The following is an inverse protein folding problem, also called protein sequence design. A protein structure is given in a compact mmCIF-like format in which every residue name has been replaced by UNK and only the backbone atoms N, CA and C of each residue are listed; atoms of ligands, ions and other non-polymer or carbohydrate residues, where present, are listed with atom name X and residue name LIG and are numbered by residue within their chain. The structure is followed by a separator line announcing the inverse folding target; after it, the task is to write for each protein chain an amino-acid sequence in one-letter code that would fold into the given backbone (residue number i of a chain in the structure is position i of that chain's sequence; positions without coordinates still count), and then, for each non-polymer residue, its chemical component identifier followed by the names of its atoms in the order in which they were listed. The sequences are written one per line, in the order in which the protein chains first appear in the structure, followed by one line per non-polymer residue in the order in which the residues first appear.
data_IF_952004973483
#
_entry.id   IF_952004973483
#
_cell.length_a   1.000
_cell.length_b   1.000
_cell.length_c   1.000
_cell.angle_alpha   90.00
_cell.angle_beta   90.00
_cell.angle_gamma   90.00
#
_symmetry.space_group_name_H-M   'P 1'
#
loop_
_entity.id
_entity.type
_entity.pdbx_description
1 polymer ?
#
# COMPACT_ATOMS: atom_id res chain seq x y z
N UNK A 1 21.64 -13.61 -9.82
CA UNK A 1 22.16 -12.95 -8.04
C UNK A 1 23.20 -12.26 -8.27
N UNK A 2 22.60 -10.75 -8.69
CA UNK A 2 23.07 -9.67 -8.29
C UNK A 2 22.79 -9.16 -6.73
N UNK A 3 23.62 -8.38 -5.99
CA UNK A 3 23.58 -7.76 -4.70
C UNK A 3 23.50 -6.29 -4.91
N UNK A 4 22.04 -6.05 -4.00
CA UNK A 4 21.98 -4.55 -4.19
C UNK A 4 21.92 -4.14 -2.97
N UNK A 5 22.77 -3.08 -2.35
CA UNK A 5 22.91 -2.76 -0.98
C UNK A 5 22.38 -0.78 -1.39
N UNK A 6 21.51 -0.82 -0.50
CA UNK A 6 20.65 0.58 -0.01
C UNK A 6 22.63 1.48 0.84
N UNK A 7 21.58 2.27 1.24
CA UNK A 7 22.46 3.90 2.46
C UNK A 7 21.50 3.37 3.44
N UNK A 8 22.43 4.07 4.33
CA UNK A 8 21.60 4.51 5.79
C UNK A 8 20.71 5.77 6.00
N UNK A 9 19.76 5.66 4.35
CA UNK A 9 18.89 7.15 4.07
C UNK A 9 17.94 6.80 2.96
N UNK A 10 17.00 7.29 3.15
CA UNK A 10 15.61 6.86 2.17
C UNK A 10 16.41 6.59 0.64
N UNK A 11 16.22 5.31 0.10
CA UNK A 11 16.45 5.08 -1.42
C UNK A 11 15.59 4.17 -2.14
N UNK A 12 15.66 4.02 -3.35
CA UNK A 12 15.01 3.42 -4.11
C UNK A 12 15.86 2.30 -4.73
N UNK A 13 15.45 1.26 -4.57
CA UNK A 13 16.24 0.09 -4.77
C UNK A 13 15.42 -0.68 -5.89
N UNK A 14 16.35 -1.08 -6.65
CA UNK A 14 15.66 -1.72 -8.19
C UNK A 14 16.25 -3.10 -8.37
N UNK A 15 15.93 -4.17 -8.21
CA UNK A 15 16.49 -5.62 -9.49
C UNK A 15 16.24 -5.55 -10.58
N UNK A 16 16.94 -6.92 -10.88
CA UNK A 16 17.08 -7.15 -12.47
C UNK A 16 15.89 -7.97 -12.55
N UNK A 17 15.45 -8.48 -13.89
CA UNK A 17 14.92 -9.27 -14.39
C UNK A 17 15.43 -11.07 -13.77
N UNK A 18 16.28 -11.17 -13.28
CA UNK A 18 17.18 -12.46 -12.26
C UNK A 18 16.54 -12.15 -10.83
N UNK A 19 16.98 -13.67 -10.36
CA UNK A 19 16.98 -13.47 -8.85
C UNK A 19 17.94 -12.81 -8.24
N UNK A 20 17.52 -11.46 -7.27
CA UNK A 20 18.52 -10.59 -6.80
C UNK A 20 18.30 -11.28 -5.38
N UNK A 21 19.60 -10.01 -4.67
CA UNK A 21 18.95 -10.12 -3.26
C UNK A 21 19.62 -8.59 -2.88
N UNK A 22 18.36 -7.47 -2.36
CA UNK A 22 18.19 -6.45 -2.25
C UNK A 22 18.30 -5.92 -0.44
N UNK A 23 19.08 -5.23 -0.49
CA UNK A 23 18.51 -4.57 0.98
C UNK A 23 18.73 -2.85 1.45
N UNK A 24 17.45 -2.43 1.63
CA UNK A 24 17.63 -0.93 1.95
C UNK A 24 18.40 -0.72 3.38
N UNK A 25 18.58 -1.36 4.44
CA UNK A 25 19.67 -0.79 5.29
C UNK A 25 18.85 -0.15 6.53
N UNK A 26 18.81 1.42 6.18
CA UNK A 26 17.93 2.45 7.28
C UNK A 26 17.56 3.62 6.34
N UNK A 27 16.36 4.08 7.06
CA UNK A 27 15.95 4.91 6.41
C UNK A 27 14.70 4.36 5.42
N UNK A 28 13.56 5.17 4.74
CA UNK A 28 12.39 4.37 4.88
C UNK A 28 12.25 4.22 3.30
N UNK A 29 12.68 3.19 3.17
CA UNK A 29 13.24 2.93 1.21
C UNK A 29 11.89 2.17 0.24
N UNK A 30 11.96 2.01 -0.54
CA UNK A 30 11.42 1.31 -1.63
C UNK A 30 12.08 0.81 -2.55
N UNK A 31 11.59 -0.07 -2.09
CA UNK A 31 12.46 -1.65 -2.84
C UNK A 31 11.36 -2.45 -3.80
N UNK A 32 11.82 -2.43 -4.83
CA UNK A 32 11.42 -3.55 -6.35
C UNK A 32 12.61 -4.76 -6.64
N UNK A 33 11.53 -5.77 -6.80
CA UNK A 33 12.71 -7.40 -7.53
C UNK A 33 12.77 -7.13 -8.99
N UNK A 34 11.58 -6.99 -9.56
CA UNK A 34 11.10 -7.00 -10.80
C UNK A 34 11.14 -8.38 -11.10
N UNK A 35 11.98 -9.53 -11.63
CA UNK A 35 11.54 -10.49 -11.92
C UNK A 35 12.97 -11.59 -11.57
N UNK A 36 12.33 -12.87 -11.30
CA UNK A 36 13.01 -13.84 -10.59
C UNK A 36 12.55 -13.85 -8.89
N UNK A 37 13.29 -14.70 -8.43
CA UNK A 37 13.11 -15.16 -7.38
C UNK A 37 14.04 -14.37 -6.59
N UNK A 38 13.26 -13.73 -6.18
CA UNK A 38 14.37 -12.47 -5.16
C UNK A 38 14.29 -12.70 -3.37
N UNK A 39 15.07 -12.00 -2.81
CA UNK A 39 15.56 -12.09 -1.66
C UNK A 39 15.80 -10.77 -1.08
N UNK A 40 15.04 -9.89 -0.30
CA UNK A 40 14.59 -8.82 -0.24
C UNK A 40 14.52 -8.51 1.49
N UNK A 41 15.05 -7.38 1.62
CA UNK A 41 15.14 -6.99 3.77
C UNK A 41 15.14 -4.74 3.65
N UNK A 42 14.36 -5.01 3.92
CA UNK A 42 13.81 -3.51 4.35
C UNK A 42 14.59 -3.08 5.40
N UNK A 43 14.70 -3.99 6.24
CA UNK A 43 16.14 -3.64 8.02
C UNK A 43 14.80 -2.87 8.46
N UNK A 44 15.35 -1.24 8.65
CA UNK A 44 15.48 -0.33 9.83
C UNK A 44 14.53 0.47 8.94
N UNK A 45 13.58 1.55 9.77
CA UNK A 45 12.73 2.15 9.77
C UNK A 45 11.54 1.71 8.37
N UNK A 46 10.27 2.09 8.22
CA UNK A 46 9.25 2.03 7.54
C UNK A 46 9.53 2.15 5.98
N UNK A 47 9.95 0.73 5.45
CA UNK A 47 9.85 0.52 4.29
C UNK A 47 8.72 -0.46 3.65
N UNK A 48 8.75 0.15 2.00
CA UNK A 48 7.96 -0.47 1.42
C UNK A 48 8.58 -1.11 0.34
N UNK A 49 7.90 -2.61 0.04
CA UNK A 49 8.57 -3.73 -0.61
C UNK A 49 7.22 -4.45 -1.68
N UNK A 50 8.29 -4.43 -3.03
CA UNK A 50 7.66 -5.18 -3.92
C UNK A 50 8.46 -6.60 -4.67
N UNK A 51 8.11 -7.45 -4.52
CA UNK A 51 8.50 -8.68 -4.88
C UNK A 51 8.52 -8.37 -6.98
N UNK A 52 7.42 -8.42 -7.40
CA UNK A 52 7.35 -8.55 -8.27
C UNK A 52 7.04 -9.91 -9.65
N UNK A 53 7.70 -10.36 -10.46
CA UNK A 53 7.60 -11.49 -10.75
C UNK A 53 8.48 -12.90 -10.32
N UNK A 54 7.83 -13.88 -9.72
CA UNK A 54 8.41 -14.66 -8.97
C UNK A 54 8.05 -15.10 -7.58
N UNK A 55 8.77 -16.20 -7.15
CA UNK A 55 8.86 -16.85 -5.61
C UNK A 55 9.58 -15.99 -4.95
N UNK A 56 9.49 -15.04 -4.22
CA UNK A 56 9.82 -14.01 -4.02
C UNK A 56 10.32 -14.64 -2.28
N UNK A 57 11.33 -13.58 -1.35
CA UNK A 57 11.34 -14.05 0.29
C UNK A 57 11.43 -12.17 0.63
N UNK A 58 10.41 -12.04 1.30
CA UNK A 58 10.56 -10.22 2.03
C UNK A 58 10.54 -10.16 3.46
N UNK A 59 11.27 -9.43 3.08
CA UNK A 59 11.80 -9.27 4.95
C UNK A 59 11.78 -7.49 5.08
N UNK A 60 10.99 -7.00 6.14
CA UNK A 60 10.75 -5.81 6.96
C UNK A 60 11.81 -5.59 7.77
N UNK A 61 11.80 -6.17 8.98
CA UNK A 61 12.50 -5.97 9.86
C UNK A 61 12.16 -5.24 10.64
N UNK A 62 12.48 -4.04 10.76
CA UNK A 62 11.97 -2.74 12.30
C UNK A 62 11.49 -1.95 11.34
N UNK A 63 9.95 -1.28 11.63
CA UNK A 63 9.23 -0.04 11.51
C UNK A 63 7.84 -0.62 10.51
N UNK A 64 7.14 0.20 10.40
CA UNK A 64 5.68 -0.03 9.79
C UNK A 64 5.42 -0.13 8.23
N UNK A 65 6.07 -1.42 7.77
CA UNK A 65 6.23 -1.87 6.79
C UNK A 65 5.03 -2.00 5.50
N UNK A 66 5.24 -1.93 4.20
CA UNK A 66 4.38 -2.48 3.37
C UNK A 66 4.89 -3.38 2.21
N UNK A 67 3.99 -4.90 1.98
CA UNK A 67 4.63 -5.44 0.76
C UNK A 67 3.71 -5.78 -0.02
N UNK A 68 4.01 -5.89 -1.02
CA UNK A 68 3.34 -7.08 -2.24
C UNK A 68 4.13 -7.54 -2.87
N UNK A 69 3.87 -9.15 -2.25
CA UNK A 69 3.74 -10.16 -3.01
C UNK A 69 4.17 -10.26 -4.95
N UNK A 70 2.89 -9.69 -5.17
CA UNK A 70 2.66 -9.63 -6.78
C UNK A 70 2.43 -11.23 -7.43
N UNK A 71 3.27 -11.45 -8.31
CA UNK A 71 3.15 -12.68 -9.54
C UNK A 71 4.29 -13.95 -8.75
N UNK A 72 3.45 -14.61 -7.89
CA UNK A 72 4.08 -16.08 -7.57
C UNK A 72 4.32 -16.58 -5.96
N UNK A 73 4.87 -17.40 -5.46
CA UNK A 73 4.68 -18.32 -4.23
C UNK A 73 5.37 -18.01 -3.55
N UNK A 74 4.92 -16.40 -2.62
CA UNK A 74 6.01 -15.72 -1.84
C UNK A 74 5.68 -15.91 -0.41
N UNK A 75 6.95 -15.58 0.38
CA UNK A 75 6.81 -15.76 1.46
C UNK A 75 7.72 -14.35 2.18
N UNK A 76 6.74 -13.76 2.75
CA UNK A 76 6.53 -12.27 3.29
C UNK A 76 6.73 -12.23 4.68
N UNK A 77 7.68 -11.18 5.80
CA UNK A 77 7.36 -11.32 6.97
C UNK A 77 8.12 -10.03 7.34
N UNK A 78 6.61 -9.23 8.65
CA UNK A 78 6.54 -7.91 8.49
C UNK A 78 7.69 -7.48 9.52
N UNK A 79 8.09 -8.82 10.28
CA UNK A 79 9.30 -8.97 11.75
C UNK A 79 8.54 -7.99 12.66
N UNK A 80 9.03 -6.70 13.06
CA UNK A 80 8.63 -6.02 13.66
C UNK A 80 7.97 -4.60 13.44
N UNK A 81 6.78 -4.36 13.90
CA UNK A 81 6.37 -3.20 13.64
C UNK A 81 4.58 -2.93 13.50
N UNK A 82 3.63 -2.11 12.55
CA UNK A 82 2.23 -2.11 12.36
C UNK A 82 2.91 -2.51 10.63
N UNK A 83 2.26 -3.39 10.08
CA UNK A 83 2.77 -4.22 9.20
C UNK A 83 1.80 -4.35 7.93
N UNK A 84 2.07 -3.85 6.68
CA UNK A 84 1.00 -4.20 5.78
C UNK A 84 1.20 -5.34 4.60
N UNK A 85 0.34 -6.47 4.75
CA UNK A 85 1.06 -7.29 4.13
C UNK A 85 -0.37 -7.63 2.85
N UNK A 86 0.08 -7.76 1.51
CA UNK A 86 -0.23 -8.02 0.28
C UNK A 86 0.39 -9.44 -0.70
N UNK A 87 0.33 -10.56 -0.33
CA UNK A 87 0.71 -12.11 -1.13
C UNK A 87 0.40 -11.55 -2.21
N UNK A 88 -0.44 -11.69 -2.89
CA UNK A 88 -0.95 -11.32 -4.77
C UNK A 88 -1.63 -12.71 -5.33
N UNK A 89 -1.12 -12.52 -6.55
CA UNK A 89 -1.71 -13.87 -7.34
C UNK A 89 -0.32 -15.54 -6.85
N UNK A 90 -0.92 -16.17 -6.18
CA UNK A 90 0.01 -17.66 -6.01
C UNK A 90 -0.55 -18.45 -4.92
N UNK A 91 0.24 -18.98 -3.99
CA UNK A 91 0.26 -19.46 -2.66
C UNK A 91 1.32 -18.89 -2.04
N UNK A 92 0.99 -17.78 -1.31
CA UNK A 92 1.55 -17.14 -0.44
C UNK A 92 1.83 -17.42 1.33
N UNK A 93 2.77 -17.51 1.16
CA UNK A 93 2.96 -17.33 2.88
C UNK A 93 3.45 -15.92 3.58
N UNK A 94 2.33 -15.63 4.63
CA UNK A 94 2.65 -14.30 5.42
C UNK A 94 2.72 -14.58 6.94
N UNK A 95 3.53 -13.43 6.93
CA UNK A 95 4.14 -13.69 8.94
C UNK A 95 3.56 -12.08 9.33
N UNK A 96 3.10 -11.41 10.18
CA UNK A 96 2.49 -10.41 10.99
C UNK A 96 3.93 -10.09 11.42
N UNK A 97 4.62 -10.65 12.43
CA UNK A 97 5.70 -10.55 13.00
C UNK A 97 4.96 -10.08 14.38
N UNK A 98 5.93 -8.88 15.11
CA UNK A 98 5.17 -8.58 16.39
C UNK A 98 4.33 -6.84 16.02
N UNK A 99 3.08 -7.01 16.18
CA UNK A 99 2.35 -5.22 16.37
C UNK A 99 1.41 -5.47 15.97
N UNK A 100 0.72 -4.30 15.45
CA UNK A 100 -0.59 -4.65 14.45
C UNK A 100 -1.13 -4.51 13.12
N UNK A 101 -0.97 -5.74 12.95
CA UNK A 101 -0.95 -5.82 11.48
C UNK A 101 -1.99 -6.04 10.18
N UNK A 102 -2.02 -6.02 9.48
CA UNK A 102 -3.14 -5.56 8.05
C UNK A 102 -2.63 -6.87 7.38
N UNK A 103 -3.55 -7.90 6.80
CA UNK A 103 -3.19 -9.16 6.04
C UNK A 103 -4.08 -8.95 4.75
N UNK A 104 -4.07 -8.32 3.99
CA UNK A 104 -4.45 -8.10 2.55
C UNK A 104 -5.40 -9.66 1.88
N UNK A 105 -6.43 -10.15 1.79
CA UNK A 105 -6.92 -11.25 1.35
C UNK A 105 -7.44 -11.25 -0.22
N UNK A 106 -6.31 -11.09 -0.85
CA UNK A 106 -7.03 -11.84 -2.42
C UNK A 106 -7.90 -11.83 -2.96
N UNK A 107 -9.19 -11.50 -3.72
CA UNK A 107 -10.11 -12.06 -4.05
C UNK A 107 -10.35 -12.92 -5.05
N UNK A 108 -9.23 -13.17 -6.01
CA UNK A 108 -9.77 -13.94 -6.99
C UNK A 108 -9.54 -15.26 -6.26
N UNK A 109 -8.37 -15.32 -5.57
CA UNK A 109 -8.59 -16.49 -4.08
C UNK A 109 -8.25 -17.96 -4.81
N UNK A 110 -8.08 -19.09 -4.00
CA UNK A 110 -7.46 -20.25 -4.82
C UNK A 110 -8.97 -20.76 -4.84
N UNK A 111 -8.51 -22.03 -5.90
CA UNK A 111 -9.43 -22.74 -6.17
C UNK A 111 -9.19 -24.53 -5.22
N UNK A 112 -8.42 -24.20 -4.33
CA UNK A 112 -8.42 -25.19 -3.84
C UNK A 112 -8.15 -25.03 -2.27
N UNK A 113 -8.31 -25.45 -1.31
CA UNK A 113 -7.16 -25.26 -0.05
C UNK A 113 -5.56 -25.42 0.24
N UNK A 114 -5.45 -26.52 -0.67
CA UNK A 114 -3.98 -26.58 -0.43
C UNK A 114 -3.31 -25.12 -1.69
N UNK A 115 -4.02 -24.67 -2.13
CA UNK A 115 -3.16 -22.98 -2.82
C UNK A 115 -3.59 -21.96 -2.49
N UNK A 116 -4.38 -21.87 -0.75
CA UNK A 116 -4.64 -20.78 -0.58
C UNK A 116 -3.69 -20.15 0.27
N UNK A 117 -3.49 -18.37 0.03
CA UNK A 117 -2.81 -18.04 1.09
C UNK A 117 -2.59 -18.68 2.57
N UNK A 118 -1.39 -18.92 3.53
CA UNK A 118 -1.20 -18.92 4.56
C UNK A 118 -0.83 -17.71 5.65
N UNK A 119 -1.22 -17.33 6.35
CA UNK A 119 -0.88 -16.46 7.60
C UNK A 119 -0.28 -17.36 8.45
N UNK A 120 0.26 -17.20 9.12
CA UNK A 120 1.22 -18.17 10.12
C UNK A 120 1.20 -17.68 11.17
N UNK A 121 0.77 -16.45 11.97
CA UNK A 121 1.13 -16.09 13.51
C UNK A 121 -0.17 -14.52 13.82
N UNK A 122 -1.13 -14.92 12.73
CA UNK A 122 -2.36 -13.87 13.22
C UNK A 122 -3.17 -14.16 14.46
N UNK A 123 -2.91 -12.39 14.76
CA UNK A 123 -3.25 -12.62 16.67
C UNK A 123 -2.31 -12.42 17.64
N UNK A 124 -1.32 -12.00 16.83
CA UNK A 124 0.18 -11.16 17.80
C UNK A 124 0.12 -10.00 17.61
N UNK A 125 -1.05 -9.48 18.00
CA UNK A 125 -0.73 -8.01 18.87
C UNK A 125 -2.78 -7.56 17.74
N UNK A 126 -3.28 -6.85 17.66
CA UNK A 126 -4.55 -6.63 17.03
C UNK A 126 -4.68 -6.76 15.41
N UNK A 127 -3.82 -7.65 15.06
CA UNK A 127 -4.14 -8.03 13.69
C UNK A 127 -5.75 -8.17 12.77
N UNK A 128 -5.44 -8.04 11.81
CA UNK A 128 -6.94 -7.82 11.00
C UNK A 128 -6.98 -8.37 9.74
N UNK A 129 -7.76 -8.75 9.15
CA UNK A 129 -7.71 -9.40 7.68
C UNK A 129 -8.29 -8.00 6.84
N UNK A 130 -7.86 -7.45 5.31
CA UNK A 130 -8.47 -7.26 4.70
C UNK A 130 -9.21 -7.19 3.61
N UNK A 131 -10.60 -7.09 3.66
CA UNK A 131 -11.26 -7.76 2.64
C UNK A 131 -11.43 -6.51 1.57
N UNK A 132 -11.07 -6.70 -0.05
CA UNK A 132 -11.10 -6.35 -0.99
C UNK A 132 -12.55 -6.50 -1.49
N UNK A 133 -12.76 -5.92 -2.94
CA UNK A 133 -13.93 -6.13 -4.01
C UNK A 133 -15.23 -5.47 -3.44
N UNK A 134 -15.37 -4.70 -2.29
CA UNK A 134 -16.67 -5.00 -1.61
C UNK A 134 -17.07 -6.25 -0.66
N UNK A 135 -16.13 -7.44 -0.36
CA UNK A 135 -16.49 -8.19 0.29
C UNK A 135 -16.87 -7.85 1.74
N UNK A 136 -17.28 -8.33 2.67
CA UNK A 136 -17.88 -8.31 3.77
C UNK A 136 -18.05 -9.25 5.02
N UNK A 137 -17.95 -9.42 5.88
CA UNK A 137 -17.60 -10.69 6.77
C UNK A 137 -18.84 -11.60 7.08
N UNK A 138 -20.20 -11.23 6.24
CA UNK A 138 -21.45 -12.11 5.89
C UNK A 138 -21.38 -12.78 4.73
N UNK A 139 -20.43 -12.24 3.64
CA UNK A 139 -20.26 -12.65 2.59
C UNK A 139 -19.13 -13.97 2.88
N UNK A 140 -18.55 -14.47 3.71
CA UNK A 140 -17.71 -15.06 4.21
C UNK A 140 -17.90 -16.81 4.72
N UNK A 141 -17.69 -17.94 4.48
CA UNK A 141 -17.74 -19.06 5.10
C UNK A 141 -16.12 -19.20 5.60
N UNK A 142 -16.47 -19.25 6.83
CA UNK A 142 -15.34 -19.61 8.29
C UNK A 142 -15.55 -20.61 8.61
N UNK A 143 -14.28 -21.74 8.66
CA UNK A 143 -14.75 -22.95 9.12
C UNK A 143 -13.20 -23.30 9.46
N UNK A 144 -13.05 -24.37 10.43
CA UNK A 144 -12.02 -25.00 10.84
C UNK A 144 -11.33 -25.97 10.54
N UNK A 145 -10.19 -26.11 9.91
CA UNK A 145 -10.08 -27.86 9.10
C UNK A 145 -8.30 -27.45 9.79
N UNK A 146 -8.31 -29.26 10.94
CA UNK A 146 -7.35 -29.38 11.25
C UNK A 146 -6.27 -28.18 12.50
N UNK A 147 -7.20 -27.44 13.12
CA UNK A 147 -7.13 -26.29 13.88
C UNK A 147 -6.40 -25.04 13.76
N UNK A 148 -7.07 -24.87 12.20
CA UNK A 148 -6.95 -23.51 11.64
C UNK A 148 -7.94 -22.94 10.90
N UNK A 149 -7.84 -22.11 10.88
CA UNK A 149 -8.91 -21.12 10.22
C UNK A 149 -8.82 -20.94 8.95
N UNK A 150 -10.21 -21.35 8.48
CA UNK A 150 -10.77 -20.78 6.80
C UNK A 150 -11.18 -19.76 6.12
N UNK A 151 -10.48 -18.96 5.42
CA UNK A 151 -11.71 -18.33 5.33
C UNK A 151 -11.70 -18.61 3.89
N UNK A 152 -13.23 -18.65 3.15
CA UNK A 152 -13.50 -19.00 2.13
C UNK A 152 -15.14 -17.89 1.46
N UNK A 153 -14.73 -17.26 0.21
CA UNK A 153 -15.88 -16.39 -0.53
C UNK A 153 -16.98 -17.66 -0.28
N UNK A 154 -18.18 -17.07 -0.27
CA UNK A 154 -19.39 -17.58 0.49
C UNK A 154 -20.06 -17.52 -1.48
N UNK A 155 -19.69 -16.79 -2.17
CA UNK A 155 -20.47 -16.45 -3.90
C UNK A 155 -19.76 -17.16 -4.42
N UNK A 156 -18.82 -17.18 -4.37
CA UNK A 156 -17.30 -17.53 -5.50
C UNK A 156 -16.84 -18.84 -5.19
N UNK A 157 -16.78 -19.26 -3.77
CA UNK A 157 -16.42 -20.26 -3.33
C UNK A 157 -15.00 -20.50 -3.12
N UNK A 158 -14.24 -19.19 -3.57
CA UNK A 158 -12.46 -19.31 -3.21
C UNK A 158 -12.24 -19.08 -2.03
N UNK A 159 -11.46 -20.11 -1.99
CA UNK A 159 -10.81 -20.31 -0.44
C UNK A 159 -9.73 -18.93 -0.52
N UNK A 160 -9.78 -18.26 0.42
CA UNK A 160 -8.97 -16.12 0.67
C UNK A 160 -7.95 -16.46 1.39
N UNK A 161 -7.73 -17.64 2.32
CA UNK A 161 -6.71 -17.75 3.22
C UNK A 161 -7.29 -18.95 4.21
N UNK A 162 -5.92 -19.84 4.90
CA UNK A 162 -5.72 -20.25 6.08
C UNK A 162 -4.97 -19.68 7.01
N UNK A 163 -5.31 -19.76 8.29
CA UNK A 163 -4.94 -18.59 9.34
C UNK A 163 -4.23 -19.94 10.28
N UNK A 164 -2.62 -19.73 10.15
CA UNK A 164 -2.77 -20.99 11.38
C UNK A 164 -2.54 -20.88 12.52
N UNK A 165 -3.43 -21.95 13.37
CA UNK A 165 -3.48 -21.90 14.88
C UNK A 165 -4.63 -20.94 15.63
N UNK A 166 -5.31 -20.12 14.74
CA UNK A 166 -6.49 -19.22 14.83
C UNK A 166 -7.83 -20.71 14.75
N UNK A 167 -8.12 -20.68 16.08
CA UNK A 167 -9.67 -21.58 16.21
C UNK A 167 -10.77 -20.70 16.25
N UNK A 168 -11.03 -19.01 16.31
CA UNK A 168 -11.89 -18.18 15.96
C UNK A 168 -11.83 -17.26 15.33
N UNK A 169 -12.74 -16.01 14.64
CA UNK A 169 -13.04 -15.47 13.68
C UNK A 169 -14.40 -14.82 13.83
N UNK A 170 -14.28 -13.67 14.18
CA UNK A 170 -15.42 -12.46 14.40
C UNK A 170 -15.24 -11.50 13.42
N UNK A 171 -16.52 -10.23 13.24
CA UNK A 171 -16.13 -9.72 12.53
C UNK A 171 -15.47 -8.32 12.55
N UNK A 172 -15.40 -8.31 14.19
CA UNK A 172 -14.17 -7.04 14.34
C UNK A 172 -12.53 -7.44 13.69
N UNK A 173 -12.40 -9.00 13.61
CA UNK A 173 -11.00 -9.02 12.92
C UNK A 173 -10.87 -9.01 11.58
N UNK A 174 -11.97 -8.27 10.86
CA UNK A 174 -11.79 -7.98 9.39
C UNK A 174 -12.11 -6.90 9.03
N UNK A 175 -11.85 -5.74 8.54
CA UNK A 175 -11.70 -4.71 7.14
C UNK A 175 -12.78 -4.97 5.86
N UNK A 176 -13.34 -4.15 5.65
CA UNK A 176 -14.11 -4.37 4.38
C UNK A 176 -13.67 -2.84 3.39
N UNK A 177 -13.20 -3.41 2.48
CA UNK A 177 -12.94 -2.11 1.51
C UNK A 177 -14.07 -2.37 0.53
N UNK A 178 -14.62 -1.45 -0.45
CA UNK A 178 -15.47 -1.08 -1.32
C UNK A 178 -15.15 -1.49 -2.92
N UNK A 179 -13.40 -1.09 -2.52
CA UNK A 179 -12.98 -1.61 -4.26
C UNK A 179 -11.77 -2.62 -4.05
N UNK A 180 -11.27 -3.17 -4.87
CA UNK A 180 -10.58 -4.39 -4.88
C UNK A 180 -8.97 -3.94 -4.34
N UNK A 181 -8.36 -4.32 -4.27
CA UNK A 181 -6.72 -3.67 -4.12
C UNK A 181 -5.89 -3.99 -5.74
N UNK A 182 -5.31 -3.41 -6.55
CA UNK A 182 -4.47 -3.80 -7.73
C UNK A 182 -3.25 -3.82 -6.81
N UNK A 183 -2.86 -5.05 -7.40
CA UNK A 183 -1.14 -5.37 -7.09
C UNK A 183 -0.39 -4.16 -7.40
N UNK A 184 0.36 -3.84 -6.50
CA UNK A 184 2.18 -2.96 -6.57
C UNK A 184 1.60 -2.13 -7.17
N UNK A 185 1.37 -0.96 -6.58
CA UNK A 185 1.90 0.35 -6.99
C UNK A 185 2.23 1.60 -5.45
N UNK A 186 3.42 0.67 -4.85
CA UNK A 186 4.24 2.35 -5.18
C UNK A 186 4.06 2.50 -6.41
N UNK A 187 3.65 3.81 -7.25
CA UNK A 187 4.04 4.06 -8.48
C UNK A 187 5.82 4.55 -8.73
N UNK A 188 6.67 3.57 -9.58
CA UNK A 188 7.74 4.43 -9.36
C UNK A 188 7.46 5.97 -10.23
N UNK A 189 8.37 6.69 -9.32
CA UNK A 189 9.13 8.44 -9.72
C UNK A 189 8.13 8.09 -11.34
N UNK A 190 7.41 8.52 -11.75
CA UNK A 190 6.78 8.47 -13.41
C UNK A 190 6.58 10.08 -13.62
N UNK A 191 6.98 10.27 -13.07
CA UNK A 191 7.11 12.13 -13.59
C UNK A 191 7.87 12.84 -12.60
N UNK A 192 8.39 13.87 -12.91
CA UNK A 192 8.64 14.70 -11.81
C UNK A 192 8.33 16.61 -11.75
N UNK A 193 7.98 16.85 -11.33
CA UNK A 193 7.45 18.48 -11.03
C UNK A 193 8.04 19.37 -10.43
N UNK A 194 8.13 20.96 -10.63
CA UNK A 194 8.60 21.59 -10.45
C UNK A 194 8.05 22.26 -9.71
N UNK A 195 7.94 22.68 -8.60
CA UNK A 195 7.47 23.65 -7.36
C UNK A 195 8.22 24.59 -6.95
N UNK A 196 8.10 26.28 -7.00
CA UNK A 196 9.27 26.76 -6.75
C UNK A 196 10.57 26.61 -6.77
N UNK A 197 10.70 25.86 -8.02
CA UNK A 197 12.03 25.65 -7.67
C UNK A 197 12.56 24.28 -7.82
N UNK A 198 11.73 23.72 -6.55
CA UNK A 198 12.01 22.72 -6.34
C UNK A 198 11.69 21.39 -6.92
N UNK A 199 12.33 20.29 -7.06
CA UNK A 199 12.21 19.23 -7.96
C UNK A 199 11.16 18.24 -6.93
N UNK A 200 10.23 17.89 -7.51
CA UNK A 200 9.08 16.53 -6.55
C UNK A 200 9.50 15.54 -7.57
N UNK A 201 9.39 14.25 -7.15
CA UNK A 201 9.24 13.44 -7.11
C UNK A 201 7.56 12.84 -7.12
N UNK A 202 6.41 12.79 -8.26
CA UNK A 202 5.86 12.05 -7.89
C UNK A 202 5.39 11.00 -8.66
N UNK A 203 4.96 10.06 -7.95
CA UNK A 203 4.06 8.49 -7.75
C UNK A 203 2.37 9.47 -8.51
N UNK A 204 2.49 8.36 -9.55
CA UNK A 204 1.33 8.47 -10.56
C UNK A 204 0.15 7.54 -10.44
N UNK A 205 -0.91 7.96 -9.88
CA UNK A 205 -2.36 7.12 -9.43
C UNK A 205 -3.47 7.58 -10.69
N UNK A 206 -2.85 6.25 -11.95
CA UNK A 206 -3.55 6.71 -12.93
C UNK A 206 -5.29 5.38 -13.20
N UNK A 207 -5.31 4.79 -12.55
CA UNK A 207 -6.35 3.81 -12.16
C UNK A 207 -7.79 4.52 -10.86
N UNK A 208 -8.43 4.01 -11.51
CA UNK A 208 -9.86 4.40 -10.39
C UNK A 208 -9.26 3.83 -8.77
N UNK A 209 -8.30 2.67 -8.79
CA UNK A 209 -8.22 2.28 -7.40
C UNK A 209 -6.99 2.42 -7.19
N UNK A 210 -6.09 2.62 -7.92
CA UNK A 210 -4.50 3.57 -7.52
C UNK A 210 -4.96 4.83 -6.78
N UNK A 211 -6.31 5.72 -7.34
CA UNK A 211 -6.76 6.65 -6.58
C UNK A 211 -7.47 6.56 -5.46
N UNK A 212 -7.99 4.91 -5.33
CA UNK A 212 -8.50 5.06 -4.16
C UNK A 212 -8.11 4.54 -2.77
N UNK A 213 -6.83 4.09 -3.18
CA UNK A 213 -5.47 3.77 -2.25
C UNK A 213 -4.73 4.86 -1.74
N UNK A 214 -4.57 5.95 -2.94
CA UNK A 214 -3.53 7.10 -3.03
C UNK A 214 -2.30 6.57 -1.80
N UNK A 215 -2.64 7.88 -0.53
CA UNK A 215 -1.50 7.20 0.37
C UNK A 215 -1.44 6.45 1.81
N UNK A 216 -2.79 5.59 1.51
CA UNK A 216 -3.42 4.84 2.92
C UNK A 216 -2.06 4.15 3.23
N UNK A 217 -2.43 4.11 4.41
CA UNK A 217 -0.65 3.32 5.22
C UNK A 217 0.45 3.70 5.20
N UNK A 218 0.83 4.45 4.50
CA UNK A 218 2.01 5.19 4.42
C UNK A 218 2.66 5.82 5.89
N UNK A 219 3.52 5.56 6.42
CA UNK A 219 3.87 6.12 7.57
C UNK A 219 4.62 7.51 7.41
N UNK A 220 5.25 7.94 6.30
CA UNK A 220 5.62 9.24 5.92
C UNK A 220 5.67 9.48 4.22
N UNK A 221 6.01 10.52 4.24
CA UNK A 221 6.18 11.30 2.67
C UNK A 221 7.44 12.43 2.90
N UNK A 222 8.58 12.05 1.70
CA UNK A 222 9.70 12.86 1.60
C UNK A 222 9.27 14.05 1.52
N UNK A 223 10.00 15.28 1.95
CA UNK A 223 9.89 16.61 1.14
C UNK A 223 10.12 16.96 -0.30
N UNK A 224 10.80 16.05 -1.02
CA UNK A 224 10.97 15.88 -2.51
C UNK A 224 10.08 14.75 -2.89
N UNK A 225 9.04 14.57 -2.36
CA UNK A 225 8.09 13.30 -3.01
C UNK A 225 6.87 13.58 -2.53
N UNK A 226 5.76 13.14 -3.81
CA UNK A 226 4.35 13.22 -3.49
C UNK A 226 3.88 11.96 -4.77
N UNK A 227 1.77 12.30 -4.56
CA UNK A 227 1.32 11.37 -5.68
C UNK A 227 0.49 12.11 -6.43
N UNK A 228 0.65 11.97 -7.56
CA UNK A 228 -0.62 12.94 -9.04
C UNK A 228 -1.76 11.93 -9.03
N UNK A 229 -2.27 12.63 -8.60
CA UNK A 229 -3.96 11.80 -8.93
C UNK A 229 -4.41 12.25 -10.65
N UNK A 230 -4.02 12.03 -11.93
CA UNK A 230 -4.70 12.53 -12.89
C UNK A 230 -6.63 12.24 -12.62
N UNK A 231 -7.19 13.12 -13.14
CA UNK A 231 -8.59 13.23 -12.91
C UNK A 231 -8.94 13.72 -14.63
N UNK A 232 -9.54 11.66 -15.83
CA UNK A 232 -9.90 11.77 -16.36
C UNK A 232 -11.31 11.24 -16.27
N UNK A 233 -12.23 11.57 -17.52
CA UNK A 233 -12.41 12.89 -17.86
C UNK A 233 -12.20 14.38 -16.56
N UNK A 234 -11.98 15.47 -16.79
CA UNK A 234 -12.18 16.66 -15.48
C UNK A 234 -13.42 16.70 -14.96
N UNK A 235 -13.35 16.88 -13.59
CA UNK A 235 -14.35 16.65 -12.98
C UNK A 235 -14.84 17.10 -11.52
N UNK A 236 -15.46 17.97 -10.46
CA UNK A 236 -14.99 18.11 -8.83
C UNK A 236 -14.93 16.68 -8.89
N UNK A 237 -13.79 16.69 -7.84
CA UNK A 237 -13.26 15.50 -7.51
C UNK A 237 -13.60 15.78 -5.47
N UNK A 238 -13.82 15.00 -4.63
CA UNK A 238 -13.45 15.02 -3.30
C UNK A 238 -12.54 13.57 -2.88
N UNK A 239 -11.59 13.81 -2.01
CA UNK A 239 -10.65 13.38 -1.56
C UNK A 239 -10.65 13.42 0.43
N UNK A 240 -10.74 11.87 0.58
CA UNK A 240 -10.73 11.87 2.17
C UNK A 240 -9.41 11.41 2.53
N UNK A 241 -8.98 11.00 3.75
CA UNK A 241 -7.87 10.71 4.51
C UNK A 241 -8.13 9.41 5.37
N UNK A 242 -8.91 8.76 4.78
CA UNK A 242 -9.38 7.53 5.46
C UNK A 242 -8.02 6.63 5.61
N UNK A 243 -7.70 6.10 6.55
CA UNK A 243 -6.41 5.27 6.54
C UNK A 243 -5.02 5.85 5.92
N UNK A 244 -5.52 7.09 6.24
CA UNK A 244 -4.08 7.79 5.63
C UNK A 244 -3.50 8.28 7.53
N UNK A 245 -1.88 7.76 7.57
CA UNK A 245 -1.45 8.20 8.92
C UNK A 245 -0.25 9.37 8.82
N UNK A 246 -0.44 10.11 8.12
CA UNK A 246 0.05 11.47 7.92
C UNK A 246 -0.44 12.60 7.37
N UNK A 247 -0.76 13.28 7.62
CA UNK A 247 -1.07 14.92 7.39
C UNK A 247 -0.72 14.94 6.23
N UNK A 248 -1.35 15.43 5.17
CA UNK A 248 -1.35 15.80 3.49
C UNK A 248 -1.80 17.35 3.63
N UNK A 249 -0.66 17.92 2.47
CA UNK A 249 -1.47 19.23 1.87
C UNK A 249 -2.47 18.67 0.29
N UNK A 250 -2.95 18.80 -0.04
CA UNK A 250 -3.92 18.16 -1.40
C UNK A 250 -3.81 19.96 -2.55
N UNK A 251 -3.03 20.10 -3.60
CA UNK A 251 -3.14 20.77 -4.56
C UNK A 251 -3.66 20.02 -5.82
N UNK A 252 -4.71 21.04 -5.60
CA UNK A 252 -5.73 20.96 -7.07
C UNK A 252 -5.67 21.60 -8.09
N UNK A 253 -5.64 21.13 -9.59
CA UNK A 253 -5.14 21.72 -10.51
C UNK A 253 -5.91 21.66 -11.90
N UNK A 254 -5.66 22.80 -12.99
CA UNK A 254 -6.31 22.44 -13.44
C UNK A 254 -5.61 23.36 -15.07
N UNK A 255 -5.06 22.17 -15.46
CA UNK A 255 -4.23 22.88 -16.89
C UNK A 255 -2.75 23.01 -16.35
N UNK A 256 -2.37 22.75 -15.22
CA UNK A 256 -1.65 23.07 -14.53
C UNK A 256 -1.58 23.97 -13.39
N UNK A 257 -2.58 24.78 -13.69
CA UNK A 257 -2.33 26.03 -12.43
C UNK A 257 -3.29 25.61 -11.37
N UNK A 258 -2.78 25.70 -10.51
CA UNK A 258 -3.28 25.40 -8.95
C UNK A 258 -4.74 26.25 -8.88
N UNK A 259 -5.46 25.36 -8.83
CA UNK A 259 -7.41 25.93 -8.48
C UNK A 259 -7.78 26.20 -6.97
N UNK A 260 -6.69 25.52 -5.58
CA UNK A 260 -6.96 25.23 -4.33
C UNK A 260 -5.81 24.36 -3.81
N UNK A 261 -5.85 25.08 -2.43
CA UNK A 261 -4.72 24.08 -2.09
C UNK A 261 -5.42 23.88 -0.42
N UNK A 262 -5.30 22.41 -0.33
CA UNK A 262 -6.26 21.92 1.20
C UNK A 262 -4.90 21.53 1.48
N UNK A 263 -4.40 22.99 2.63
CA UNK A 263 -3.08 22.54 3.82
C UNK A 263 -3.61 21.84 5.12
N UNK A 264 -2.49 20.90 5.54
CA UNK A 264 -2.78 20.06 6.53
C UNK A 264 -4.08 19.32 6.93
N UNK A 265 -4.67 18.46 5.78
CA UNK A 265 -5.66 17.58 6.27
C UNK A 265 -5.42 16.52 7.02
N UNK A 266 -5.62 16.29 7.51
CA UNK A 266 -5.02 15.07 9.21
C UNK A 266 -5.26 13.92 8.66
N UNK A 267 -4.77 13.12 9.46
CA UNK A 267 -4.73 11.37 9.38
C UNK A 267 -6.46 11.30 10.11
N UNK A 268 -6.65 10.33 9.24
CA UNK A 268 -7.89 9.33 10.11
C UNK A 268 -7.80 7.99 9.45
N UNK A 269 -8.50 7.30 10.52
CA UNK A 269 -8.66 5.88 11.03
C UNK A 269 -10.12 5.85 11.52
N UNK A 270 -10.93 6.87 11.52
CA UNK A 270 -12.55 6.61 11.73
C UNK A 270 -13.67 5.73 10.78
N UNK A 271 -14.51 5.72 10.85
CA UNK A 271 -15.35 4.93 10.00
C UNK A 271 -15.76 5.66 8.86
N UNK A 272 -16.10 6.80 9.54
CA UNK A 272 -16.37 8.31 8.26
C UNK A 272 -15.25 9.25 8.62
N UNK A 273 -14.67 9.79 7.63
CA UNK A 273 -13.50 10.93 7.61
C UNK A 273 -14.03 11.77 6.90
N UNK A 274 -13.98 13.07 7.26
CA UNK A 274 -14.13 14.34 6.59
C UNK A 274 -13.85 14.16 4.87
N UNK A 275 -14.36 14.74 4.01
CA UNK A 275 -14.05 14.99 2.21
C UNK A 275 -13.33 16.35 2.50
N UNK A 276 -12.34 16.54 1.12
CA UNK A 276 -11.76 17.77 0.77
C UNK A 276 -11.73 17.85 -0.41
N UNK A 277 -11.62 19.35 -1.20
CA UNK A 277 -11.86 19.26 -2.54
C UNK A 277 -12.64 20.73 -2.65
N UNK A 278 -12.08 21.22 -3.79
CA UNK A 278 -12.90 22.73 -4.32
C UNK A 278 -14.57 22.36 -4.61
N UNK A 279 -15.21 22.96 -5.14
CA UNK A 279 -16.21 23.12 -6.00
C UNK A 279 -15.64 23.58 -7.28
N UNK A 280 -14.74 23.24 -8.14
CA UNK A 280 -14.43 23.48 -9.28
C UNK A 280 -13.68 21.91 -10.09
N UNK A 281 -13.88 22.21 -11.07
CA UNK A 281 -13.79 21.46 -11.90
C UNK A 281 -12.17 21.20 -12.09
N UNK A 282 -11.03 19.99 -11.90
CA UNK A 282 -10.11 19.77 -12.14
C UNK A 282 -9.52 18.67 -13.10
N UNK A 283 -8.58 18.64 -13.39
CA UNK A 283 -7.52 17.22 -14.38
C UNK A 283 -6.45 16.97 -13.60
N UNK A 284 -6.00 17.22 -12.32
CA UNK A 284 -5.15 16.77 -11.63
C UNK A 284 -5.41 16.91 -10.15
N UNK A 285 -4.47 15.90 -8.90
CA UNK A 285 -4.32 16.33 -7.48
C UNK A 285 -3.28 16.04 -7.25
N UNK A 286 -2.27 17.01 -6.76
CA UNK A 286 -1.24 16.49 -6.13
C UNK A 286 -1.36 16.24 -4.84
N UNK A 287 -0.34 15.35 -3.85
CA UNK A 287 -0.28 15.17 -2.70
C UNK A 287 0.58 15.14 -2.35
N UNK A 288 0.98 15.94 -1.31
CA UNK A 288 2.42 16.14 -0.83
C UNK A 288 2.63 16.39 0.74
N UNK A 289 3.81 16.11 1.68
CA UNK A 289 3.58 16.45 3.23
C UNK A 289 2.68 17.40 3.45
N UNK A 290 2.11 17.05 4.55
CA UNK A 290 1.37 18.25 5.84
C UNK A 290 2.60 19.75 6.00
N UNK A 291 2.10 20.42 5.30
CA UNK A 291 2.65 22.03 5.34
C UNK A 291 3.71 22.24 4.54
N UNK A 292 3.83 21.15 3.30
CA UNK A 292 5.02 21.33 2.46
C UNK A 292 4.76 22.41 1.20
N UNK A 293 3.02 22.20 0.76
CA UNK A 293 2.96 23.57 -0.16
C UNK A 293 3.02 24.79 0.27
N UNK A 294 2.85 24.84 1.66
CA UNK A 294 3.29 26.29 2.85
C UNK A 294 5.00 26.87 2.43
N UNK A 295 5.82 25.71 2.84
CA UNK A 295 7.36 25.76 2.48
C UNK A 295 7.27 26.15 1.22
N UNK A 296 6.78 25.45 0.03
CA UNK A 296 7.06 25.73 -1.55
C UNK A 296 6.58 27.33 -1.63
N UNK A 297 5.58 27.84 -1.00
CA UNK A 297 4.92 29.39 -1.38
C UNK A 297 3.85 29.04 -2.06
N UNK A 298 3.04 27.82 -2.43
CA UNK A 298 2.31 27.33 -3.32
C UNK A 298 0.73 27.99 -2.93
N UNK A 299 0.82 28.65 -4.40
CA UNK A 299 -1.06 29.78 -3.79
C UNK A 299 -2.00 29.08 -5.10
N UNK A 300 -3.28 29.79 -5.36
CA UNK A 300 -4.21 29.42 -5.87
C UNK A 300 -3.69 30.56 -7.31
N UNK A 301 -3.52 29.58 -8.17
CA UNK A 301 -3.08 30.76 -9.78
C UNK A 301 -1.84 30.83 -9.69
N UNK A 302 -0.70 29.74 -8.90
CA UNK A 302 0.41 29.35 -9.66
C UNK A 302 0.50 28.40 -10.62
N UNK A 303 1.50 28.19 -11.39
CA UNK A 303 1.71 26.93 -11.99
C UNK A 303 2.57 25.72 -11.90
N UNK A 304 2.11 24.64 -11.97
CA UNK A 304 3.45 23.63 -11.81
C UNK A 304 2.94 22.38 -12.96
N UNK A 305 3.91 22.25 -13.20
CA UNK A 305 4.92 21.68 -14.81
C UNK A 305 4.44 20.42 -14.59
#
# INVERSE_FOLDING_TARGET
MTNIDGTPSFDFLQGTLNNDTLRGLAGNDTIQGLGGNDLIFGNQDSDSVIGNEGADTLFGGQGNDTFYGSEGNDIINGDRGQDFLIGGEGTDILTGGVGDDLFVLDTAGASSLADADKITDFGNGNDRLVLTGGLKFNDLDIFLTEGNAVVKDRLTGKYLAVLQGVNNLIDSNFISLIGGIEQGQILPVSTTTNISGNAIGLEVAQTPIEQAIGLMYRSELPDNRGMLFPIEPPRNVKFWMRNVPIALDMIFLREGVVQAVIANAPPCFAESCPTYGPDAIVDGVIELRGGRAAELGLKVGDRVF
#
